data_IF_868746805343
#
_entry.id   IF_868746805343
#
_cell.length_a   1.000
_cell.length_b   1.000
_cell.length_c   1.000
_cell.angle_alpha   90.00
_cell.angle_beta   90.00
_cell.angle_gamma   90.00
#
_symmetry.space_group_name_H-M   'P 1'
#
loop_
_entity.id
_entity.type
_entity.pdbx_description
1 polymer ?
#
# COMPACT_ATOMS: atom_id res chain seq x y z
N UNK A 1 -1.62 -20.64 -0.43
CA UNK A 1 -0.45 -20.59 0.19
C UNK A 1 -0.50 -19.59 1.45
N UNK A 2 -0.43 -20.10 2.73
CA UNK A 2 -0.92 -19.15 3.78
C UNK A 2 0.12 -18.13 3.66
N UNK A 3 -0.45 -16.86 4.50
CA UNK A 3 -0.11 -15.84 4.93
C UNK A 3 1.16 -15.47 5.68
N UNK A 4 2.28 -16.24 5.35
CA UNK A 4 3.07 -16.38 6.37
C UNK A 4 3.58 -15.05 7.07
N UNK A 5 3.17 -14.03 6.59
CA UNK A 5 3.55 -12.89 7.18
C UNK A 5 2.64 -12.52 8.51
N UNK A 6 1.53 -12.64 9.00
CA UNK A 6 0.49 -12.89 8.98
C UNK A 6 0.06 -14.24 10.23
N UNK A 7 1.14 -14.93 10.05
CA UNK A 7 0.98 -16.67 11.20
C UNK A 7 1.74 -16.58 12.08
N UNK A 8 1.26 -16.79 13.26
CA UNK A 8 2.24 -16.87 14.55
C UNK A 8 2.73 -18.55 13.86
N UNK A 9 4.18 -18.64 14.27
CA UNK A 9 4.89 -19.85 14.20
C UNK A 9 4.33 -20.55 14.98
N UNK A 10 4.21 -22.03 15.02
CA UNK A 10 3.86 -23.03 15.40
C UNK A 10 5.44 -23.30 16.67
N UNK A 11 5.05 -22.53 17.95
CA UNK A 11 6.38 -22.87 18.91
C UNK A 11 6.32 -24.20 19.60
N UNK A 12 5.76 -25.04 18.86
CA UNK A 12 6.18 -26.68 19.58
C UNK A 12 7.52 -27.29 19.03
N UNK A 13 8.03 -27.51 20.41
CA UNK A 13 9.34 -28.21 20.54
C UNK A 13 8.95 -29.88 20.14
N UNK A 14 10.17 -30.33 19.22
CA UNK A 14 9.89 -31.72 19.43
C UNK A 14 9.65 -32.67 20.50
N UNK A 15 9.86 -32.24 22.06
CA UNK A 15 8.85 -32.94 22.96
C UNK A 15 7.38 -32.40 23.00
N UNK A 16 6.77 -31.58 22.60
CA UNK A 16 5.34 -31.01 22.44
C UNK A 16 4.99 -32.17 21.12
N UNK A 17 5.65 -32.41 20.08
CA UNK A 17 5.18 -33.52 19.11
C UNK A 17 5.08 -34.93 19.50
N UNK A 18 5.86 -34.85 20.92
CA UNK A 18 5.96 -36.48 21.39
C UNK A 18 5.23 -36.43 22.41
N UNK A 19 4.21 -35.57 22.48
CA UNK A 19 3.13 -35.72 23.98
C UNK A 19 1.76 -35.51 23.32
N UNK A 20 1.75 -35.22 21.87
CA UNK A 20 0.25 -35.53 20.97
C UNK A 20 -0.36 -36.73 20.58
N UNK A 21 -1.97 -36.40 21.15
CA UNK A 21 -2.44 -37.40 20.41
C UNK A 21 -2.21 -38.21 19.08
N UNK A 22 -2.32 -39.46 18.98
CA UNK A 22 -2.35 -40.46 18.11
C UNK A 22 -2.73 -39.93 16.26
N UNK A 23 -3.54 -39.41 16.60
CA UNK A 23 -3.82 -38.16 15.24
C UNK A 23 -3.22 -37.05 15.09
N UNK A 24 -2.81 -36.78 15.99
CA UNK A 24 -1.85 -35.37 15.57
C UNK A 24 -0.89 -35.68 15.69
N UNK A 25 0.23 -37.00 15.94
CA UNK A 25 1.26 -37.14 15.69
C UNK A 25 1.94 -37.44 14.28
N UNK A 26 0.95 -37.36 12.84
CA UNK A 26 1.55 -37.16 12.11
C UNK A 26 0.99 -36.03 11.18
N UNK A 27 0.52 -35.33 11.81
CA UNK A 27 -0.07 -33.85 11.11
C UNK A 27 0.84 -32.51 11.62
N UNK A 28 1.50 -32.61 12.92
CA UNK A 28 2.11 -31.59 13.47
C UNK A 28 3.28 -31.51 12.75
N UNK A 29 4.41 -33.07 12.55
CA UNK A 29 6.12 -32.82 11.79
C UNK A 29 5.43 -31.96 10.57
N UNK A 30 4.89 -32.94 9.99
CA UNK A 30 4.80 -32.39 8.29
C UNK A 30 4.46 -30.64 8.16
N UNK A 31 3.70 -30.31 9.47
CA UNK A 31 3.62 -28.62 9.46
C UNK A 31 4.67 -27.76 10.23
N UNK A 32 5.50 -28.63 11.08
CA UNK A 32 6.70 -28.32 11.63
C UNK A 32 7.99 -28.02 10.50
N UNK A 33 7.91 -29.48 9.53
CA UNK A 33 8.97 -29.08 8.35
C UNK A 33 8.69 -28.09 7.60
N UNK A 34 7.84 -28.08 7.23
CA UNK A 34 6.93 -26.75 6.04
C UNK A 34 7.55 -25.84 6.35
N UNK A 35 7.35 -25.08 8.16
CA UNK A 35 8.37 -24.32 8.68
C UNK A 35 9.37 -24.15 8.63
N UNK A 36 9.89 -25.12 9.55
CA UNK A 36 11.61 -25.31 9.15
C UNK A 36 12.36 -25.03 7.75
N UNK A 37 11.37 -25.55 6.80
CA UNK A 37 11.77 -25.35 5.25
C UNK A 37 12.05 -23.94 5.03
N UNK A 38 10.46 -23.36 5.31
CA UNK A 38 10.56 -21.78 5.00
C UNK A 38 11.29 -20.85 5.67
N UNK A 39 11.63 -21.02 6.98
CA UNK A 39 12.43 -20.51 8.06
C UNK A 39 14.14 -20.63 7.68
N UNK A 40 14.36 -21.35 6.67
CA UNK A 40 15.91 -22.20 5.94
C UNK A 40 15.80 -20.94 4.95
N UNK A 41 14.83 -21.47 4.14
CA UNK A 41 14.75 -20.79 2.75
C UNK A 41 15.10 -19.24 2.68
N UNK A 42 14.47 -18.56 3.88
CA UNK A 42 14.15 -16.75 4.42
C UNK A 42 15.86 -16.50 4.69
N UNK A 43 16.09 -17.45 5.38
CA UNK A 43 17.22 -17.40 5.51
C UNK A 43 18.55 -17.29 5.26
N UNK A 44 18.61 -18.34 4.25
CA UNK A 44 19.17 -18.28 2.35
C UNK A 44 18.85 -16.77 2.06
N UNK A 45 18.05 -16.45 1.74
CA UNK A 45 17.93 -15.23 1.01
C UNK A 45 18.30 -13.96 1.94
N UNK A 46 17.77 -13.85 3.56
CA UNK A 46 18.39 -12.79 4.08
C UNK A 46 19.71 -12.79 4.23
N UNK A 47 20.42 -13.93 4.23
CA UNK A 47 22.38 -13.67 4.02
C UNK A 47 22.86 -13.63 2.28
N UNK A 48 22.31 -13.97 1.26
CA UNK A 48 22.52 -13.66 0.18
C UNK A 48 21.84 -12.28 -0.81
N UNK A 49 21.24 -11.90 -0.16
CA UNK A 49 20.56 -10.26 -0.72
C UNK A 49 20.78 -9.20 -0.27
N UNK A 50 20.36 -9.04 1.33
CA UNK A 50 20.42 -7.79 1.83
C UNK A 50 21.98 -7.09 1.46
N UNK A 51 22.40 -5.66 1.04
CA UNK A 51 23.29 -5.39 1.15
C UNK A 51 24.18 -5.64 2.38
N UNK A 52 25.38 -5.24 3.31
CA UNK A 52 26.05 -5.50 4.03
C UNK A 52 25.77 -4.54 5.01
N UNK A 53 24.97 -3.66 4.81
CA UNK A 53 24.82 -2.34 5.83
C UNK A 53 23.64 -2.96 6.03
N UNK A 54 22.60 -3.67 5.90
CA UNK A 54 21.51 -4.60 6.97
C UNK A 54 21.99 -5.38 7.73
N UNK A 55 22.35 -5.83 7.81
CA UNK A 55 23.68 -6.98 8.33
C UNK A 55 24.15 -6.50 9.56
N UNK A 56 24.84 -4.98 9.46
CA UNK A 56 25.21 -4.25 10.84
C UNK A 56 24.24 -4.17 11.61
N UNK A 57 22.90 -4.04 10.93
CA UNK A 57 21.14 -3.30 11.74
C UNK A 57 20.80 -4.09 12.66
N UNK A 58 21.21 -5.74 12.51
CA UNK A 58 21.08 -6.91 13.42
C UNK A 58 21.58 -6.95 14.45
N UNK A 59 21.10 -7.45 15.36
CA UNK A 59 21.74 -7.73 16.93
C UNK A 59 23.20 -8.74 16.49
N UNK A 60 23.99 -8.57 17.73
CA UNK A 60 25.16 -9.72 16.96
C UNK A 60 25.06 -11.40 17.08
N UNK A 61 23.52 -11.46 17.76
CA UNK A 61 23.06 -12.62 18.21
C UNK A 61 22.23 -13.21 17.33
N UNK A 62 21.70 -12.16 15.81
CA UNK A 62 20.96 -12.74 14.88
C UNK A 62 21.28 -13.43 13.90
N UNK A 63 22.16 -14.27 14.11
CA UNK A 63 22.06 -15.82 13.62
C UNK A 63 21.22 -16.72 14.38
N UNK A 64 20.82 -16.47 15.74
CA UNK A 64 20.13 -16.95 16.59
C UNK A 64 18.67 -16.68 17.18
N UNK A 65 18.36 -15.22 16.13
CA UNK A 65 16.70 -14.81 15.90
C UNK A 65 16.06 -15.56 14.73
N UNK A 66 14.64 -15.60 15.47
CA UNK A 66 13.47 -16.38 14.45
C UNK A 66 13.88 -15.49 13.39
N UNK A 67 13.15 -16.04 12.45
CA UNK A 67 13.39 -15.34 11.09
C UNK A 67 12.16 -14.43 11.22
N UNK A 68 10.75 -14.48 12.10
CA UNK A 68 10.13 -13.04 12.20
C UNK A 68 10.81 -11.52 12.87
N UNK A 69 11.47 -12.48 14.02
CA UNK A 69 12.30 -11.47 14.55
C UNK A 69 12.91 -10.37 14.26
N UNK A 70 13.83 -11.65 13.27
CA UNK A 70 15.08 -10.62 12.23
C UNK A 70 13.88 -9.72 11.58
N UNK A 71 12.73 -9.91 11.20
CA UNK A 71 12.26 -9.21 9.93
C UNK A 71 11.53 -8.23 10.53
N UNK A 72 11.35 -8.42 11.74
CA UNK A 72 10.30 -7.13 12.34
C UNK A 72 11.64 -6.07 12.74
N UNK A 73 12.98 -6.56 13.38
CA UNK A 73 14.15 -5.61 13.40
C UNK A 73 14.40 -4.47 11.98
N UNK A 74 13.88 -5.32 10.97
CA UNK A 74 14.57 -4.49 9.62
C UNK A 74 13.40 -4.09 9.20
N UNK A 75 12.07 -3.98 9.59
CA UNK A 75 11.22 -3.49 9.50
C UNK A 75 11.13 -1.95 10.03
N UNK A 76 11.15 -2.21 11.71
CA UNK A 76 11.01 -1.43 12.49
C UNK A 76 12.72 -0.52 12.15
N UNK A 77 13.67 -0.84 11.57
CA UNK A 77 14.86 0.64 11.00
C UNK A 77 14.03 0.75 9.55
N UNK A 78 13.87 0.25 8.68
CA UNK A 78 13.76 0.55 7.83
C UNK A 78 12.32 1.10 7.07
N UNK A 79 11.09 0.68 8.26
CA UNK A 79 9.76 1.54 7.91
C UNK A 79 10.10 2.72 8.59
N UNK A 80 11.01 2.99 9.35
CA UNK A 80 11.10 4.62 9.66
C UNK A 80 12.24 4.95 9.30
N UNK A 81 12.95 4.53 8.84
CA UNK A 81 13.83 5.30 7.74
C UNK A 81 13.29 6.22 6.84
N UNK A 82 13.85 6.76 5.63
CA UNK A 82 13.44 8.03 4.99
C UNK A 82 12.89 7.30 3.65
N UNK A 83 13.03 6.11 3.32
CA UNK A 83 12.35 5.24 2.55
C UNK A 83 11.16 4.66 2.73
N UNK A 84 11.04 4.30 4.08
CA UNK A 84 9.93 3.86 4.67
C UNK A 84 8.44 4.44 4.87
N UNK A 85 9.13 5.80 4.93
CA UNK A 85 8.74 7.42 5.14
C UNK A 85 7.65 7.91 3.83
N UNK A 86 8.44 7.35 2.64
CA UNK A 86 7.94 7.76 1.19
C UNK A 86 7.42 6.93 0.92
N UNK A 87 7.25 5.17 1.14
CA UNK A 87 5.98 4.76 1.00
C UNK A 87 4.93 4.42 1.80
N UNK A 88 5.15 5.02 3.14
CA UNK A 88 4.11 5.11 4.13
C UNK A 88 3.42 6.58 3.25
N UNK A 89 3.71 7.80 2.62
CA UNK A 89 2.90 8.84 2.29
C UNK A 89 2.46 8.17 0.91
N UNK A 90 2.99 7.20 0.01
CA UNK A 90 2.32 6.82 -1.06
C UNK A 90 1.23 5.80 -0.84
N UNK A 91 1.48 4.76 0.15
CA UNK A 91 0.75 3.79 0.58
C UNK A 91 -1.15 4.96 1.31
N UNK A 92 -0.53 6.42 1.82
CA UNK A 92 -1.66 7.38 2.25
C UNK A 92 -2.92 7.69 1.16
N UNK A 93 -1.99 8.52 0.03
CA UNK A 93 -2.33 8.50 -0.73
C UNK A 93 -3.03 8.35 -1.95
N UNK A 94 -2.84 6.15 -1.58
CA UNK A 94 -3.50 5.10 -2.65
C UNK A 94 -4.44 5.08 -1.78
N UNK A 95 -4.49 4.98 -0.61
CA UNK A 95 -5.42 4.77 0.59
C UNK A 95 -7.13 6.35 -0.12
N UNK A 96 -6.09 7.39 0.04
CA UNK A 96 -7.31 8.60 0.01
C UNK A 96 -7.53 8.33 -1.63
N UNK A 97 -7.13 7.55 -2.52
CA UNK A 97 -7.50 7.46 -3.90
C UNK A 97 -8.95 7.12 -4.06
N UNK A 98 -8.02 5.51 -3.12
CA UNK A 98 -9.13 4.42 -3.57
C UNK A 98 -10.28 4.50 -2.48
N UNK A 99 -10.41 5.35 -1.70
CA UNK A 99 -11.90 6.00 -0.51
C UNK A 99 -12.93 5.62 -1.35
N UNK A 100 -14.26 5.74 -0.58
CA UNK A 100 -15.34 6.28 -1.39
C UNK A 100 -15.53 8.00 -0.69
N UNK A 101 -15.21 8.51 -1.46
CA UNK A 101 -15.29 10.01 -1.59
C UNK A 101 -16.84 10.62 -1.34
N UNK A 102 -17.03 11.47 -0.49
CA UNK A 102 -18.96 11.77 -0.62
C UNK A 102 -19.41 12.52 -1.14
N UNK A 103 -18.42 13.68 -1.84
CA UNK A 103 -18.87 14.79 -2.94
C UNK A 103 -17.43 15.09 -3.41
N UNK A 104 -17.24 16.13 -4.42
CA UNK A 104 -16.03 16.05 -5.59
C UNK A 104 -15.68 17.54 -4.51
N UNK A 105 -15.66 18.12 -3.79
CA UNK A 105 -14.88 18.93 -3.41
C UNK A 105 -14.29 18.94 -1.84
N UNK A 106 -14.81 18.12 -1.36
CA UNK A 106 -14.14 16.96 -0.24
C UNK A 106 -12.51 16.41 -0.59
N UNK A 107 -13.58 15.91 -2.04
CA UNK A 107 -12.15 14.98 -2.61
C UNK A 107 -11.07 15.47 -2.83
N UNK A 108 -10.98 16.78 -3.33
CA UNK A 108 -10.16 17.71 -4.32
C UNK A 108 -9.42 18.22 -2.64
N UNK A 109 -9.93 18.36 -1.91
CA UNK A 109 -9.42 18.94 -0.56
C UNK A 109 -8.81 18.01 0.22
N UNK A 110 -9.22 16.77 0.15
CA UNK A 110 -8.51 16.28 0.95
C UNK A 110 -7.13 15.48 0.01
N UNK A 111 -7.10 15.40 -1.17
CA UNK A 111 -6.19 14.93 -1.87
C UNK A 111 -5.53 16.10 -2.35
N UNK A 112 -5.57 17.71 -2.13
CA UNK A 112 -4.28 18.67 -2.08
C UNK A 112 -4.07 19.03 -0.44
N UNK A 113 -4.57 18.72 0.34
CA UNK A 113 -4.17 18.27 1.94
C UNK A 113 -2.86 17.51 1.58
N UNK A 114 -3.04 16.04 1.29
CA UNK A 114 -2.20 15.25 0.99
C UNK A 114 -1.07 15.51 0.06
N UNK A 115 -1.46 16.06 -0.85
CA UNK A 115 -0.41 16.15 -2.01
C UNK A 115 0.44 17.61 -1.30
N UNK A 116 0.13 18.35 -0.91
CA UNK A 116 0.96 19.82 0.31
C UNK A 116 1.76 19.06 0.55
N UNK A 117 1.32 18.01 1.86
CA UNK A 117 1.90 17.40 2.83
C UNK A 117 3.00 16.35 2.69
N UNK A 118 3.01 15.54 1.71
CA UNK A 118 3.86 15.01 0.78
C UNK A 118 4.71 15.45 0.00
N UNK A 119 4.42 16.26 -0.79
CA UNK A 119 5.34 17.81 -1.37
C UNK A 119 6.31 18.01 -0.45
N UNK A 120 5.88 18.82 0.49
CA UNK A 120 6.54 19.48 1.71
C UNK A 120 7.83 18.76 2.52
N UNK A 121 7.17 17.36 2.51
CA UNK A 121 8.16 15.67 3.47
C UNK A 121 9.16 15.79 2.63
N UNK A 122 8.84 15.74 0.79
CA UNK A 122 9.44 14.72 -0.03
C UNK A 122 10.50 15.85 -0.30
N UNK A 123 10.26 17.19 -0.22
CA UNK A 123 11.18 18.61 -1.05
C UNK A 123 12.32 18.51 0.04
N UNK A 124 11.96 18.08 1.50
CA UNK A 124 12.85 18.06 2.76
C UNK A 124 14.02 16.89 2.41
N UNK A 125 13.46 15.73 2.24
CA UNK A 125 13.89 14.13 2.21
C UNK A 125 14.55 14.30 0.87
N UNK A 126 14.04 14.49 -0.05
CA UNK A 126 15.12 14.15 -1.31
C UNK A 126 15.40 15.54 -2.34
N UNK A 127 15.09 16.61 -1.93
CA UNK A 127 15.52 17.89 -2.64
C UNK A 127 13.85 17.91 -3.77
N UNK A 128 13.04 17.29 -4.07
CA UNK A 128 11.90 17.08 -5.18
C UNK A 128 10.33 16.91 -4.16
N UNK A 129 9.64 17.17 -5.52
CA UNK A 129 8.27 17.51 -5.12
C UNK A 129 7.96 16.20 -5.78
N UNK A 130 7.42 15.57 -4.78
CA UNK A 130 6.51 14.17 -5.69
C UNK A 130 5.21 14.03 -6.04
N UNK A 131 4.19 14.48 -5.91
CA UNK A 131 3.12 14.74 -6.72
C UNK A 131 2.76 16.27 -7.05
N UNK A 132 2.69 15.88 -8.85
CA UNK A 132 2.31 17.26 -8.98
C UNK A 132 0.74 17.52 -9.18
N UNK A 133 0.47 18.33 -9.40
CA UNK A 133 -1.16 18.74 -9.77
C UNK A 133 -1.37 17.96 -10.66
N UNK A 134 -1.18 17.82 -11.93
CA UNK A 134 -1.54 17.35 -13.19
C UNK A 134 -2.06 16.23 -12.90
N UNK A 135 -0.57 15.21 -12.10
CA UNK A 135 -0.59 13.91 -11.97
C UNK A 135 -1.74 13.67 -11.02
N UNK A 136 -2.08 14.50 -9.55
CA UNK A 136 -3.06 14.31 -9.33
C UNK A 136 -4.37 14.57 -10.15
N UNK A 137 -4.74 15.26 -10.65
CA UNK A 137 -5.91 15.21 -11.87
C UNK A 137 -6.16 14.09 -12.68
N UNK A 138 -4.81 13.67 -13.38
CA UNK A 138 -5.00 12.50 -13.91
C UNK A 138 -5.22 11.57 -13.18
N UNK A 139 -4.87 11.27 -11.70
CA UNK A 139 -5.03 10.18 -10.79
C UNK A 139 -6.42 10.09 -10.55
N UNK A 140 -7.25 11.23 -10.56
CA UNK A 140 -8.76 11.34 -9.94
C UNK A 140 -9.66 10.94 -11.20
N UNK A 141 -9.14 11.46 -12.63
CA UNK A 141 -9.42 11.40 -13.51
C UNK A 141 -9.96 9.32 -14.03
N UNK A 142 -8.95 9.07 -13.70
CA UNK A 142 -8.43 7.65 -13.92
C UNK A 142 -9.63 6.46 -12.93
N UNK A 143 -9.96 7.27 -11.79
CA UNK A 143 -11.17 6.53 -10.71
C UNK A 143 -12.43 6.58 -11.79
N UNK A 144 -12.77 6.75 -12.93
CA UNK A 144 -14.44 7.44 -13.47
C UNK A 144 -14.01 6.52 -14.82
N UNK A 145 -15.41 6.43 -15.90
CA UNK A 145 -15.43 6.00 -17.07
C UNK A 145 -14.68 7.61 -17.67
N UNK A 146 -13.78 7.28 -19.02
CA UNK A 146 -13.62 8.22 -19.50
C UNK A 146 -14.68 8.89 -20.04
N UNK A 147 -15.73 8.23 -21.00
CA UNK A 147 -16.52 8.49 -21.91
C UNK A 147 -17.45 9.88 -21.01
N UNK A 148 -16.99 9.70 -19.74
CA UNK A 148 -18.16 10.54 -19.21
C UNK A 148 -17.59 12.08 -18.97
N UNK A 149 -16.60 11.91 -18.86
CA UNK A 149 -15.46 13.50 -18.60
C UNK A 149 -14.28 13.63 -19.57
N UNK A 150 -14.38 13.14 -20.68
CA UNK A 150 -13.47 13.21 -21.90
C UNK A 150 -14.11 14.29 -22.62
N UNK A 151 -15.27 14.84 -22.77
CA UNK A 151 -16.04 15.67 -23.14
C UNK A 151 -16.02 17.38 -22.44
N UNK A 152 -15.86 17.23 -21.19
CA UNK A 152 -16.06 18.44 -20.20
C UNK A 152 -14.69 18.50 -19.93
N UNK A 153 -13.65 17.89 -20.08
CA UNK A 153 -12.29 18.61 -19.55
C UNK A 153 -11.20 19.14 -20.99
N UNK A 154 -10.44 20.48 -20.63
CA UNK A 154 -9.78 20.07 -22.26
C UNK A 154 -8.17 20.23 -21.42
N UNK A 155 -7.55 19.16 -22.37
CA UNK A 155 -6.25 18.96 -22.16
C UNK A 155 -5.03 19.96 -22.75
N UNK A 156 -5.12 21.27 -22.07
CA UNK A 156 -4.14 22.30 -22.78
C UNK A 156 -3.46 22.76 -21.35
N UNK A 157 -2.18 23.60 -20.80
CA UNK A 157 -1.57 24.03 -19.94
C UNK A 157 -2.60 24.85 -19.19
N UNK A 158 -3.16 26.21 -19.80
CA UNK A 158 -4.36 26.75 -19.00
C UNK A 158 -5.24 25.98 -18.57
N UNK A 159 -6.04 24.81 -19.09
CA UNK A 159 -7.07 24.52 -18.83
C UNK A 159 -7.16 23.12 -17.73
N UNK A 160 -6.12 22.73 -17.66
CA UNK A 160 -5.95 21.13 -16.96
C UNK A 160 -5.41 21.40 -15.98
N UNK A 161 -5.98 22.54 -15.10
CA UNK A 161 -5.96 22.43 -13.52
C UNK A 161 -6.71 21.95 -12.55
N UNK A 162 -6.07 21.94 -11.32
CA UNK A 162 -6.98 21.33 -9.91
C UNK A 162 -8.59 21.83 -10.24
N UNK A 163 -8.75 23.29 -10.15
CA UNK A 163 -9.88 23.93 -9.72
C UNK A 163 -10.71 23.44 -11.38
N UNK A 164 -10.49 23.71 -12.57
CA UNK A 164 -11.04 23.63 -13.48
C UNK A 164 -11.62 21.93 -13.39
N UNK A 165 -10.70 21.16 -13.33
CA UNK A 165 -11.37 19.41 -13.22
C UNK A 165 -12.34 19.49 -12.34
N UNK A 166 -11.90 19.85 -10.91
CA UNK A 166 -12.82 20.12 -10.15
C UNK A 166 -14.39 20.52 -10.40
N UNK A 167 -13.86 21.60 -10.87
CA UNK A 167 -15.70 22.13 -11.54
C UNK A 167 -16.41 21.37 -12.50
N UNK A 168 -15.41 21.21 -13.64
CA UNK A 168 -16.01 20.14 -14.61
C UNK A 168 -16.79 18.87 -13.99
N UNK A 169 -16.14 18.36 -13.12
CA UNK A 169 -16.54 17.28 -12.26
C UNK A 169 -17.90 17.30 -11.44
N UNK A 170 -17.62 18.58 -10.30
CA UNK A 170 -18.88 18.71 -9.76
C UNK A 170 -19.94 19.12 -10.78
N UNK A 171 -19.99 19.64 -11.96
CA UNK A 171 -20.76 19.62 -12.89
C UNK A 171 -21.77 18.83 -13.20
N UNK A 172 -21.01 17.33 -13.89
CA UNK A 172 -21.44 16.15 -13.84
C UNK A 172 -21.83 15.55 -13.02
N UNK A 173 -21.18 15.49 -11.57
CA UNK A 173 -21.55 14.72 -10.85
C UNK A 173 -22.13 15.19 -9.34
N UNK A 174 -22.27 16.53 -9.24
CA UNK A 174 -22.70 17.28 -8.05
C UNK A 174 -22.17 16.66 -6.62
N UNK A 175 -23.38 17.06 -5.85
CA UNK A 175 -22.73 16.41 -4.31
C UNK A 175 -23.25 14.83 -4.35
N UNK A 176 -22.88 14.10 -4.97
CA UNK A 176 -22.85 12.73 -5.43
C UNK A 176 -21.50 11.94 -5.09
N UNK A 177 -21.61 10.70 -4.13
CA UNK A 177 -20.56 10.21 -3.61
C UNK A 177 -19.65 9.46 -4.62
N UNK A 178 -18.61 8.34 -4.98
CA UNK A 178 -17.89 7.85 -6.03
C UNK A 178 -19.07 6.86 -6.42
N UNK A 179 -19.78 5.77 -5.39
CA UNK A 179 -20.56 4.96 -6.26
C UNK A 179 -21.91 5.58 -6.59
N UNK A 180 -22.01 6.65 -6.02
CA UNK A 180 -23.70 7.74 -6.86
C UNK A 180 -23.09 8.05 -8.30
N UNK A 181 -21.80 8.32 -8.38
CA UNK A 181 -21.14 8.86 -9.53
C UNK A 181 -21.07 7.74 -10.75
N UNK A 182 -20.83 6.73 -10.37
CA UNK A 182 -20.81 4.96 -11.14
C UNK A 182 -21.90 4.58 -11.65
N UNK A 183 -22.69 4.66 -9.99
CA UNK A 183 -24.18 4.06 -10.75
C UNK A 183 -24.36 5.25 -11.86
N UNK A 184 -24.63 6.49 -11.63
CA UNK A 184 -24.91 7.33 -12.82
C UNK A 184 -24.53 7.45 -14.08
N UNK A 185 -22.97 6.98 -14.05
CA UNK A 185 -22.11 6.62 -15.57
C UNK A 185 -23.16 5.24 -16.13
N UNK A 186 -23.05 4.51 -15.08
CA UNK A 186 -23.67 2.76 -15.75
C UNK A 186 -25.22 3.28 -16.62
N UNK A 187 -25.68 3.73 -15.73
CA UNK A 187 -26.83 3.96 -16.45
C UNK A 187 -27.38 5.01 -17.27
N UNK A 188 -26.12 5.84 -17.86
CA UNK A 188 -25.91 6.81 -19.09
C UNK A 188 -25.60 6.01 -20.12
N UNK A 189 -25.03 4.62 -19.66
CA UNK A 189 -24.46 3.73 -20.58
C UNK A 189 -25.25 2.62 -21.28
N UNK A 190 -26.66 2.48 -20.87
CA UNK A 190 -27.58 1.85 -20.87
C UNK A 190 -28.76 2.84 -21.72
N UNK A 191 -28.77 3.58 -21.70
CA UNK A 191 -29.94 4.25 -22.51
C UNK A 191 -29.08 4.98 -23.84
N UNK A 192 -28.20 4.86 -24.20
CA UNK A 192 -27.11 5.15 -25.16
C UNK A 192 -26.79 4.17 -26.33
#
# INVERSE_FOLDING_TARGET
MKDFPESTPPCLTDADVKAASPENRLTIPKEIMVWRKADAAIRHVLNMTPPNSFLSCLPDDARNLEVCVIWQHLERKFENGDAGRLMAWSNRWNRILNSNWKDTMNRFSSLNQARNEMNRKSKKLIGKEMMTETMMCVQVLAQLPSEIWVSSIELTEEAFTAEKVEVALNKLFGDRSKTGSLEVAMRRQWHA
#
